data_IF_907602983311
#
_entry.id   IF_907602983311
#
_cell.length_a   1.000
_cell.length_b   1.000
_cell.length_c   1.000
_cell.angle_alpha   90.00
_cell.angle_beta   90.00
_cell.angle_gamma   90.00
#
_symmetry.space_group_name_H-M   'P 1'
#
loop_
_entity.id
_entity.type
_entity.pdbx_description
1 polymer ?
#
# COMPACT_ATOMS: atom_id res chain seq x y z
N UNK A 1 20.35 -58.59 44.44
CA UNK A 1 19.17 -58.54 44.79
C UNK A 1 18.69 -57.90 43.81
N UNK A 2 17.09 -57.66 43.62
CA UNK A 2 16.36 -57.50 41.97
C UNK A 2 15.95 -55.95 42.55
N UNK A 3 16.26 -54.98 41.74
CA UNK A 3 14.88 -53.58 40.73
C UNK A 3 13.80 -53.55 41.33
N UNK A 4 12.64 -53.16 40.75
CA UNK A 4 13.23 -51.80 40.42
C UNK A 4 12.48 -50.17 40.49
N UNK A 5 12.83 -49.15 40.28
CA UNK A 5 12.28 -47.90 39.74
C UNK A 5 10.65 -47.91 39.78
N UNK A 6 10.16 -46.98 40.74
CA UNK A 6 8.76 -46.26 39.89
C UNK A 6 9.81 -44.89 39.54
N UNK A 7 8.95 -44.78 38.43
CA UNK A 7 9.10 -43.52 37.41
C UNK A 7 7.60 -43.43 37.83
N UNK A 8 7.49 -42.17 38.08
CA UNK A 8 6.86 -41.49 38.57
C UNK A 8 5.90 -40.44 37.76
N UNK A 9 5.53 -41.07 36.80
CA UNK A 9 4.59 -40.22 35.83
C UNK A 9 3.84 -39.51 36.18
N UNK A 10 4.02 -38.30 36.09
CA UNK A 10 3.29 -36.92 36.43
C UNK A 10 2.79 -36.42 34.48
N UNK A 11 1.41 -37.23 35.11
CA UNK A 11 1.04 -37.05 34.19
C UNK A 11 0.23 -35.17 33.41
N UNK A 12 1.04 -34.63 32.63
CA UNK A 12 1.42 -33.68 32.57
C UNK A 12 -0.08 -33.04 31.79
N UNK A 13 -1.05 -32.17 32.44
CA UNK A 13 -2.36 -32.14 32.31
C UNK A 13 -2.18 -31.09 30.87
N UNK A 14 -2.66 -31.32 29.99
CA UNK A 14 -2.72 -30.53 28.95
C UNK A 14 -3.79 -28.95 29.37
N UNK A 15 -3.48 -28.01 28.57
CA UNK A 15 -4.22 -27.02 28.60
C UNK A 15 -5.56 -27.40 27.62
N UNK A 16 -6.85 -26.77 27.99
CA UNK A 16 -7.58 -27.15 27.36
C UNK A 16 -7.43 -26.03 25.60
N UNK A 17 -8.13 -26.84 25.00
CA UNK A 17 -7.76 -25.96 23.71
C UNK A 17 -9.31 -24.26 23.66
N UNK A 18 -9.08 -23.20 23.42
CA UNK A 18 -9.63 -22.19 23.93
C UNK A 18 -10.83 -22.55 22.18
N UNK A 19 -11.99 -22.42 22.73
CA UNK A 19 -13.16 -22.79 21.70
C UNK A 19 -13.56 -20.91 21.48
N UNK A 20 -12.54 -20.38 20.59
CA UNK A 20 -12.88 -18.88 20.36
C UNK A 20 -14.52 -19.11 18.87
N UNK A 21 -15.41 -19.15 18.70
CA UNK A 21 -15.69 -18.38 18.22
C UNK A 21 -15.19 -17.58 17.26
N UNK A 22 -14.50 -17.22 15.82
CA UNK A 22 -14.08 -16.11 15.27
C UNK A 22 -15.84 -15.18 15.44
N UNK A 23 -15.69 -13.86 16.02
CA UNK A 23 -16.52 -12.86 15.44
C UNK A 23 -17.18 -12.27 13.82
N UNK A 24 -17.74 -13.17 13.27
CA UNK A 24 -18.74 -12.89 11.92
C UNK A 24 -17.87 -11.33 11.66
N UNK A 25 -17.13 -10.89 11.03
CA UNK A 25 -17.01 -9.61 10.30
C UNK A 25 -18.65 -9.66 9.54
N UNK A 26 -19.53 -8.71 10.38
CA UNK A 26 -19.94 -8.17 9.72
C UNK A 26 -19.58 -7.32 8.74
N UNK A 27 -19.32 -7.70 7.45
CA UNK A 27 -19.30 -6.98 6.26
C UNK A 27 -20.51 -6.70 5.73
N UNK A 28 -21.13 -5.51 6.33
CA UNK A 28 -21.71 -4.48 5.85
C UNK A 28 -20.77 -4.19 4.50
N UNK A 29 -20.79 -4.76 3.40
CA UNK A 29 -20.23 -4.43 2.12
C UNK A 29 -20.07 -3.03 2.04
N UNK A 30 -19.04 -2.54 2.88
CA UNK A 30 -18.66 -0.89 2.88
C UNK A 30 -18.68 -0.26 2.03
N UNK A 31 -19.51 0.33 1.05
CA UNK A 31 -19.69 1.33 0.48
C UNK A 31 -18.63 2.76 0.88
N UNK A 32 -17.59 2.50 0.42
CA UNK A 32 -16.51 3.88 1.35
C UNK A 32 -17.21 4.97 0.65
N UNK A 33 -18.01 5.37 0.12
CA UNK A 33 -18.59 6.53 -0.50
C UNK A 33 -20.27 6.95 -0.17
N UNK A 34 -20.89 5.84 -0.08
CA UNK A 34 -22.10 5.60 -0.11
C UNK A 34 -22.83 6.53 -1.02
N UNK A 35 -22.58 6.43 -2.21
CA UNK A 35 -23.21 7.23 -3.45
C UNK A 35 -24.24 6.35 -3.53
N UNK A 36 -24.51 4.97 -3.46
CA UNK A 36 -25.83 4.45 -3.96
C UNK A 36 -27.06 4.59 -2.37
N UNK A 37 -26.69 4.93 -2.03
CA UNK A 37 -28.23 5.38 -0.72
C UNK A 37 -28.21 6.83 -0.61
N UNK A 38 -27.83 7.46 -2.14
CA UNK A 38 -28.20 8.98 -1.96
C UNK A 38 -29.24 9.14 -3.01
N UNK A 39 -30.96 9.05 -2.69
CA UNK A 39 -31.44 9.57 -3.68
C UNK A 39 -32.05 10.81 -4.29
N UNK A 40 -31.68 11.97 -3.49
CA UNK A 40 -31.85 13.10 -3.96
C UNK A 40 -30.56 13.46 -5.57
N UNK A 41 -31.00 13.71 -6.40
CA UNK A 41 -30.13 13.45 -7.67
C UNK A 41 -29.65 14.88 -7.49
N UNK A 42 -29.66 16.13 -6.97
CA UNK A 42 -28.82 17.17 -6.43
C UNK A 42 -27.87 17.24 -5.61
N UNK A 43 -28.12 16.34 -4.54
CA UNK A 43 -27.48 15.74 -3.27
C UNK A 43 -26.37 14.74 -4.47
N UNK A 44 -26.47 13.59 -4.97
CA UNK A 44 -26.05 12.98 -5.63
C UNK A 44 -24.80 13.10 -6.38
N UNK A 45 -25.71 14.40 -7.65
CA UNK A 45 -24.60 15.20 -8.19
C UNK A 45 -23.33 16.20 -7.24
N UNK A 46 -23.92 17.00 -6.55
CA UNK A 46 -22.97 17.16 -5.55
C UNK A 46 -21.88 16.90 -4.69
N UNK A 47 -22.09 15.44 -4.19
CA UNK A 47 -21.11 14.74 -3.74
C UNK A 47 -20.45 14.23 -4.69
N UNK A 48 -21.02 13.39 -5.73
CA UNK A 48 -19.97 12.52 -7.01
C UNK A 48 -18.65 13.91 -7.27
N UNK A 49 -19.53 15.26 -7.59
CA UNK A 49 -18.28 16.23 -7.95
C UNK A 49 -17.42 16.53 -6.90
N UNK A 50 -17.96 16.22 -5.65
CA UNK A 50 -16.69 16.48 -4.94
C UNK A 50 -15.53 15.52 -4.90
N UNK A 51 -16.30 14.34 -5.14
CA UNK A 51 -15.17 13.02 -4.87
C UNK A 51 -14.37 12.95 -6.43
N UNK A 52 -14.87 13.62 -7.05
CA UNK A 52 -14.11 13.91 -8.82
C UNK A 52 -13.16 14.31 -8.78
N UNK A 53 -12.81 15.23 -7.74
CA UNK A 53 -11.82 16.72 -7.68
C UNK A 53 -11.26 16.04 -6.45
N UNK A 54 -10.78 15.42 -6.05
CA UNK A 54 -10.62 14.50 -4.68
C UNK A 54 -9.48 13.71 -5.59
N UNK A 55 -10.17 12.77 -6.04
CA UNK A 55 -9.69 12.00 -6.75
C UNK A 55 -8.69 11.80 -8.26
N UNK A 56 -9.63 13.23 -8.62
CA UNK A 56 -7.84 13.82 -9.30
C UNK A 56 -6.70 14.34 -8.71
N UNK A 57 -7.17 15.23 -7.28
CA UNK A 57 -5.80 15.46 -6.88
C UNK A 57 -5.07 14.87 -6.29
N UNK A 58 -5.52 13.10 -5.98
CA UNK A 58 -4.95 12.33 -5.42
C UNK A 58 -4.00 11.31 -6.34
N UNK A 59 -4.94 11.36 -7.62
CA UNK A 59 -4.12 10.96 -9.20
C UNK A 59 -2.70 11.33 -8.90
N UNK A 60 -3.11 12.84 -9.00
CA UNK A 60 -1.89 14.17 -9.22
C UNK A 60 -0.56 13.60 -8.49
N UNK A 61 -1.17 13.70 -7.22
CA UNK A 61 -0.24 13.38 -5.85
C UNK A 61 0.28 11.81 -5.80
N UNK A 62 -0.51 10.67 -6.49
CA UNK A 62 -0.02 9.26 -6.63
C UNK A 62 1.14 9.18 -7.90
N UNK A 63 1.11 9.91 -9.23
CA UNK A 63 1.94 10.31 -9.94
C UNK A 63 3.32 11.02 -9.99
N UNK A 64 3.48 11.82 -8.95
CA UNK A 64 5.03 12.58 -7.89
C UNK A 64 5.00 11.12 -7.53
N UNK A 65 4.39 10.29 -6.77
CA UNK A 65 5.24 9.49 -5.72
C UNK A 65 5.47 8.46 -6.56
N UNK A 66 4.95 8.51 -7.42
CA UNK A 66 5.58 7.21 -8.98
C UNK A 66 6.64 7.98 -9.50
N UNK A 67 7.10 8.78 -9.53
CA UNK A 67 8.27 9.62 -10.47
C UNK A 67 9.09 9.77 -9.29
N UNK A 68 9.28 9.89 -7.93
CA UNK A 68 9.91 10.23 -6.73
C UNK A 68 10.37 8.77 -6.60
N UNK A 69 9.26 7.44 -6.84
CA UNK A 69 10.00 6.12 -6.22
C UNK A 69 11.02 5.73 -7.38
N UNK A 70 10.37 5.87 -8.89
CA UNK A 70 11.26 5.46 -10.19
C UNK A 70 12.79 6.14 -10.07
N UNK A 71 12.74 7.22 -9.58
CA UNK A 71 14.30 8.17 -9.22
C UNK A 71 14.73 7.70 -8.42
N UNK A 72 14.56 7.36 -7.55
CA UNK A 72 15.20 6.49 -5.91
C UNK A 72 15.31 5.04 -6.60
N UNK A 73 14.58 4.23 -7.20
CA UNK A 73 14.94 3.06 -7.74
C UNK A 73 16.59 2.73 -8.29
N UNK A 74 15.86 4.55 -9.97
CA UNK A 74 17.82 4.36 -10.81
C UNK A 74 18.73 4.63 -9.69
N UNK A 75 18.70 4.88 -8.59
CA UNK A 75 19.62 6.04 -8.21
C UNK A 75 20.80 5.46 -8.39
N UNK A 76 22.03 6.06 -8.75
CA UNK A 76 23.30 5.23 -9.51
C UNK A 76 23.94 5.11 -7.64
N UNK A 77 23.62 5.59 -6.68
CA UNK A 77 24.36 5.54 -5.08
C UNK A 77 23.78 4.00 -4.76
N UNK A 78 22.89 3.57 -5.91
CA UNK A 78 22.22 2.47 -4.86
C UNK A 78 23.06 0.52 -5.50
N UNK A 79 23.34 -0.03 -4.53
CA UNK A 79 23.22 -1.25 -5.30
C UNK A 79 23.00 -2.11 -5.76
N UNK A 80 21.52 -1.59 -5.53
CA UNK A 80 20.08 -2.66 -6.41
C UNK A 80 19.39 -1.79 -7.42
N UNK A 81 20.04 -0.90 -7.85
CA UNK A 81 19.44 0.04 -8.67
C UNK A 81 19.18 -0.78 -9.77
N UNK A 82 17.34 -0.59 -10.39
CA UNK A 82 16.58 -0.90 -11.48
C UNK A 82 17.21 -0.11 -12.75
N UNK A 83 17.62 -0.44 -13.80
CA UNK A 83 17.23 0.09 -15.13
C UNK A 83 16.68 0.78 -15.53
N UNK A 84 16.19 1.34 -16.39
CA UNK A 84 14.64 1.90 -16.96
C UNK A 84 13.51 1.00 -17.18
N UNK A 85 14.20 0.28 -18.38
CA UNK A 85 13.22 -1.06 -18.72
C UNK A 85 13.06 -1.70 -17.34
N UNK A 86 13.73 -2.14 -17.00
CA UNK A 86 13.03 -3.29 -15.81
C UNK A 86 11.85 -2.25 -14.35
N UNK A 87 12.13 -1.17 -14.28
CA UNK A 87 11.77 0.07 -13.76
C UNK A 87 10.08 0.24 -14.89
N UNK A 88 10.05 -0.17 -16.14
CA UNK A 88 9.12 0.21 -16.85
C UNK A 88 7.94 -1.13 -17.43
N UNK A 89 8.88 -2.29 -16.93
CA UNK A 89 8.38 -3.77 -16.43
C UNK A 89 7.41 -3.86 -15.37
N UNK A 90 8.12 -3.12 -13.88
CA UNK A 90 7.34 -3.32 -12.91
C UNK A 90 5.88 -2.68 -12.96
N UNK A 91 6.02 -1.01 -13.22
CA UNK A 91 5.44 -0.14 -13.52
C UNK A 91 4.06 -0.50 -14.75
N UNK A 92 4.36 -1.04 -15.69
CA UNK A 92 3.58 -1.42 -16.83
C UNK A 92 3.80 -0.33 -17.57
N UNK A 93 4.92 0.14 -17.77
CA UNK A 93 5.32 1.61 -18.75
C UNK A 93 6.21 1.04 -19.77
N UNK A 94 6.26 2.22 -20.82
CA UNK A 94 7.49 2.01 -21.59
C UNK A 94 8.55 2.40 -21.37
N UNK A 95 9.60 2.09 -21.41
CA UNK A 95 11.21 2.37 -20.74
C UNK A 95 11.63 3.72 -21.47
N UNK A 96 10.81 4.66 -22.78
CA UNK A 96 10.70 6.25 -22.53
C UNK A 96 10.77 6.94 -21.24
N UNK A 97 8.99 6.36 -21.34
CA UNK A 97 8.20 7.07 -19.87
C UNK A 97 9.04 6.58 -18.23
N UNK A 98 9.30 5.46 -18.22
CA UNK A 98 10.36 5.27 -17.13
C UNK A 98 11.27 6.05 -16.78
N UNK A 99 11.86 6.64 -18.19
CA UNK A 99 12.92 7.78 -18.37
C UNK A 99 12.49 9.27 -17.68
N UNK A 100 11.73 9.33 -18.22
CA UNK A 100 11.02 10.86 -17.92
C UNK A 100 10.53 11.11 -16.55
N UNK A 101 10.10 9.99 -15.95
CA UNK A 101 9.66 9.54 -14.55
C UNK A 101 10.25 10.05 -13.55
N UNK A 102 11.87 9.09 -13.92
CA UNK A 102 13.32 9.39 -12.91
C UNK A 102 13.94 10.53 -13.36
N UNK A 103 13.54 11.45 -14.62
CA UNK A 103 13.65 12.34 -14.38
C UNK A 103 13.04 13.66 -13.67
N UNK A 104 12.27 13.78 -13.49
CA UNK A 104 11.10 13.98 -13.01
C UNK A 104 10.99 13.99 -11.74
N UNK A 105 11.35 12.96 -11.23
CA UNK A 105 11.25 12.42 -9.54
C UNK A 105 12.99 13.20 -9.33
N UNK A 106 14.01 12.75 -10.08
CA UNK A 106 15.13 13.65 -9.41
C UNK A 106 14.47 15.11 -9.26
N UNK A 107 14.40 15.58 -10.07
CA UNK A 107 14.18 17.46 -10.09
C UNK A 107 12.80 17.67 -8.75
N UNK A 108 12.03 16.65 -8.43
CA UNK A 108 11.18 16.87 -7.34
C UNK A 108 12.13 16.94 -6.10
N UNK A 109 12.54 15.68 -6.04
CA UNK A 109 13.70 15.38 -4.66
C UNK A 109 14.80 16.75 -5.17
N UNK A 110 15.28 17.32 -5.86
CA UNK A 110 16.14 18.71 -5.81
C UNK A 110 15.14 20.15 -5.01
N UNK A 111 13.86 19.85 -5.10
CA UNK A 111 12.85 21.60 -4.74
C UNK A 111 12.81 22.36 -5.64
N UNK A 112 11.97 22.94 -5.58
CA UNK A 112 11.95 24.28 -6.45
C UNK A 112 13.26 24.87 -6.12
N UNK A 113 14.00 25.32 -7.23
CA UNK A 113 15.06 25.87 -7.30
C UNK A 113 14.90 27.43 -6.88
N UNK A 114 13.65 27.66 -6.19
CA UNK A 114 13.50 29.21 -6.00
C UNK A 114 13.46 29.26 -4.18
N UNK A 115 14.10 29.05 -3.58
CA UNK A 115 14.00 29.36 -2.71
C UNK A 115 15.14 29.35 -1.70
N UNK A 116 16.58 29.88 -1.84
CA UNK A 116 17.76 29.72 -1.54
C UNK A 116 18.10 31.56 -1.13
N UNK A 117 18.07 31.46 0.06
CA UNK A 117 18.19 33.22 0.90
C UNK A 117 19.74 33.84 -0.17
#
# INVERSE_FOLDING_TARGET
MAEPERARTERRMRPAPLLFEPAEAAADPEHFFDLEAIEDPSELLARATELTHAFRAAADRSVEFQALAAAQLADPRRFDRLTAAAIAEQAQWTEDYAKKMVEFGRDLMRGPAENRP
#
